data_IF_907270165469
#
_entry.id   IF_907270165469
#
_cell.length_a   1.000
_cell.length_b   1.000
_cell.length_c   1.000
_cell.angle_alpha   90.00
_cell.angle_beta   90.00
_cell.angle_gamma   90.00
#
_symmetry.space_group_name_H-M   'P 1'
#
loop_
_entity.id
_entity.type
_entity.pdbx_description
1 polymer ?
#
# COMPACT_ATOMS: atom_id res chain seq x y z
N UNK A 1 16.86 12.95 12.57
CA UNK A 1 16.70 12.21 11.24
C UNK A 1 17.11 12.71 10.23
N UNK A 2 18.29 12.05 9.32
CA UNK A 2 17.84 12.88 7.99
C UNK A 2 17.15 12.28 7.34
N UNK A 3 16.25 13.60 6.80
CA UNK A 3 15.14 13.34 5.79
C UNK A 3 15.66 12.65 3.98
N UNK A 4 16.18 11.40 4.30
CA UNK A 4 16.87 10.80 3.13
C UNK A 4 15.77 10.94 1.80
N UNK A 5 16.42 11.66 0.78
CA UNK A 5 15.45 12.09 0.10
C UNK A 5 15.07 10.76 -0.76
N UNK A 6 13.19 10.62 -1.59
CA UNK A 6 12.52 9.67 -1.43
C UNK A 6 13.06 9.28 -2.88
N UNK A 7 13.80 10.35 -3.60
CA UNK A 7 14.01 9.90 -5.42
C UNK A 7 15.30 8.76 -5.03
N UNK A 8 16.06 9.47 -4.35
CA UNK A 8 17.81 8.37 -3.87
C UNK A 8 17.03 7.10 -3.64
N UNK A 9 16.37 6.83 -2.87
CA UNK A 9 15.81 4.91 -2.45
C UNK A 9 15.18 4.72 -3.45
N UNK A 10 14.63 5.50 -4.16
CA UNK A 10 13.67 5.24 -5.70
C UNK A 10 15.06 4.59 -6.47
N UNK A 11 15.80 5.53 -6.87
CA UNK A 11 16.84 5.11 -7.77
C UNK A 11 17.52 3.39 -7.19
N UNK A 12 18.22 3.82 -5.97
CA UNK A 12 18.49 2.69 -5.34
C UNK A 12 17.85 1.41 -5.55
N UNK A 13 16.54 1.36 -4.99
CA UNK A 13 15.73 0.38 -5.12
C UNK A 13 15.77 -0.07 -6.76
N UNK A 14 15.19 0.80 -8.04
CA UNK A 14 15.42 0.41 -8.93
C UNK A 14 17.13 -0.25 -9.51
N UNK A 15 18.02 0.75 -8.85
CA UNK A 15 18.98 0.03 -9.90
C UNK A 15 19.34 -1.83 -8.79
N UNK A 16 19.05 -1.84 -7.55
CA UNK A 16 18.80 -3.94 -7.54
C UNK A 16 18.03 -3.95 -8.42
N UNK A 17 16.72 -3.63 -8.41
CA UNK A 17 15.63 -4.75 -9.26
C UNK A 17 16.37 -4.98 -10.44
N UNK A 18 16.95 -4.00 -10.94
CA UNK A 18 17.36 -4.20 -12.92
C UNK A 18 19.12 -4.47 -12.59
N UNK A 19 19.41 -4.96 -11.69
CA UNK A 19 20.71 -5.68 -11.77
C UNK A 19 20.87 -6.37 -12.79
N UNK A 20 21.87 -6.28 -13.50
CA UNK A 20 22.93 -7.34 -14.41
C UNK A 20 21.86 -6.71 -16.04
N UNK A 21 20.36 -5.87 -16.18
CA UNK A 21 20.22 -5.66 -17.71
C UNK A 21 20.97 -4.30 -17.91
N UNK A 22 20.59 -4.16 -18.62
CA UNK A 22 21.01 -3.06 -19.76
C UNK A 22 19.69 -1.63 -19.27
N UNK A 23 20.12 -1.11 -19.24
CA UNK A 23 19.03 0.58 -19.41
C UNK A 23 17.75 0.49 -20.69
N UNK A 24 18.36 -0.23 -21.65
CA UNK A 24 17.48 -0.25 -22.89
C UNK A 24 16.69 -1.30 -22.39
N UNK A 25 17.20 -2.65 -22.11
CA UNK A 25 16.29 -4.13 -21.67
C UNK A 25 15.52 -3.56 -20.41
N UNK A 26 15.74 -3.32 -19.51
CA UNK A 26 15.18 -2.53 -18.19
C UNK A 26 13.66 -1.86 -18.86
N UNK A 27 13.93 -1.31 -19.54
CA UNK A 27 12.49 -0.13 -20.11
C UNK A 27 12.08 -0.61 -20.96
N UNK A 28 12.41 -1.92 -21.29
CA UNK A 28 11.26 -2.47 -22.42
C UNK A 28 10.47 -3.08 -21.28
N UNK A 29 11.45 -3.96 -20.39
CA UNK A 29 10.88 -5.40 -20.02
C UNK A 29 9.80 -4.37 -18.49
N UNK A 30 9.89 -2.74 -18.50
CA UNK A 30 8.87 -2.12 -17.61
C UNK A 30 7.65 -1.58 -18.27
N UNK A 31 7.89 -1.88 -19.76
CA UNK A 31 6.94 -0.95 -20.50
C UNK A 31 6.94 0.62 -20.34
N UNK A 32 8.21 1.03 -20.18
CA UNK A 32 8.89 2.49 -20.14
C UNK A 32 9.82 3.20 -20.69
N UNK A 33 9.70 4.35 -21.24
CA UNK A 33 10.73 4.90 -22.27
C UNK A 33 12.57 4.53 -21.86
N UNK A 34 13.40 4.24 -22.36
CA UNK A 34 14.77 3.95 -21.79
C UNK A 34 15.10 5.68 -21.51
N UNK A 35 14.21 6.67 -21.25
CA UNK A 35 14.60 8.01 -20.74
C UNK A 35 13.79 7.77 -19.36
N UNK A 36 12.95 7.68 -19.22
CA UNK A 36 12.27 7.62 -17.77
C UNK A 36 13.03 6.67 -17.12
N UNK A 37 13.32 5.30 -17.60
CA UNK A 37 14.35 4.57 -16.51
C UNK A 37 15.46 5.21 -16.34
N UNK A 38 16.25 5.83 -17.25
CA UNK A 38 17.41 6.39 -16.80
C UNK A 38 17.31 7.46 -15.84
N UNK A 39 16.23 8.25 -15.71
CA UNK A 39 15.45 8.84 -14.66
C UNK A 39 15.33 8.71 -13.40
N UNK A 40 14.78 7.80 -13.84
CA UNK A 40 14.58 6.45 -12.35
C UNK A 40 15.62 6.27 -11.55
N UNK A 41 16.94 6.04 -12.66
CA UNK A 41 18.10 5.15 -11.99
C UNK A 41 19.04 6.52 -11.34
N UNK A 42 18.75 7.75 -11.77
CA UNK A 42 19.37 8.84 -11.87
C UNK A 42 19.54 9.55 -10.06
N UNK A 43 19.44 9.74 -9.00
CA UNK A 43 19.03 10.22 -7.90
C UNK A 43 19.45 11.58 -7.57
N UNK A 44 20.01 12.32 -8.63
CA UNK A 44 19.68 13.36 -8.46
C UNK A 44 18.43 13.64 -9.55
N UNK A 45 18.05 12.92 -10.00
CA UNK A 45 16.30 13.11 -10.60
C UNK A 45 14.90 13.59 -9.35
N UNK A 46 14.79 14.90 -10.01
CA UNK A 46 14.40 15.74 -8.89
C UNK A 46 12.46 15.68 -9.12
N UNK A 47 12.36 14.47 -10.40
CA UNK A 47 10.90 14.29 -10.00
C UNK A 47 10.49 13.01 -9.67
N UNK A 48 8.95 12.60 -10.20
CA UNK A 48 8.54 11.53 -9.10
C UNK A 48 7.30 10.84 -10.25
N UNK A 49 8.15 9.67 -10.40
CA UNK A 49 7.45 8.56 -11.03
C UNK A 49 6.11 8.67 -10.75
N UNK A 50 5.07 8.61 -11.63
CA UNK A 50 3.43 8.27 -11.55
C UNK A 50 3.32 6.65 -11.03
N UNK A 51 2.63 6.81 -10.19
CA UNK A 51 1.82 5.61 -9.30
C UNK A 51 1.53 4.46 -10.48
N UNK A 52 1.05 4.61 -11.75
CA UNK A 52 1.05 4.04 -13.01
C UNK A 52 2.22 3.23 -13.27
N UNK A 53 3.00 4.25 -13.55
CA UNK A 53 4.56 3.35 -13.87
C UNK A 53 5.11 2.52 -12.66
N UNK A 54 5.24 3.35 -11.81
CA UNK A 54 5.73 2.26 -10.71
C UNK A 54 4.93 1.19 -10.19
N UNK A 55 3.58 0.75 -10.76
CA UNK A 55 3.06 -0.32 -10.70
C UNK A 55 3.72 -1.15 -11.67
N UNK A 56 3.50 -0.97 -13.12
CA UNK A 56 3.59 -1.63 -13.67
C UNK A 56 5.54 -2.06 -13.71
N UNK A 57 6.00 -1.15 -12.92
CA UNK A 57 7.81 -0.98 -13.09
C UNK A 57 7.33 -3.00 -11.66
N UNK A 58 6.74 -2.63 -10.55
CA UNK A 58 6.39 -3.64 -9.91
C UNK A 58 6.23 -5.51 -10.05
N UNK A 59 4.93 -4.60 -11.15
CA UNK A 59 4.87 -6.29 -11.99
C UNK A 59 5.68 -6.80 -12.76
N UNK A 60 6.28 -6.10 -13.66
CA UNK A 60 7.43 -6.74 -14.28
C UNK A 60 8.60 -7.28 -13.56
N UNK A 61 8.69 -7.16 -12.44
CA UNK A 61 9.88 -7.43 -11.73
C UNK A 61 9.26 -8.20 -10.56
N UNK A 62 8.26 -8.90 -10.41
CA UNK A 62 7.48 -9.88 -9.47
C UNK A 62 8.02 -8.96 -8.11
N UNK A 63 7.79 -7.77 -7.88
CA UNK A 63 8.47 -6.64 -6.73
C UNK A 63 6.67 -6.67 -5.87
N UNK A 64 6.93 -6.04 -4.58
CA UNK A 64 5.86 -5.71 -3.20
C UNK A 64 5.43 -4.21 -4.24
N UNK A 65 4.54 -4.03 -4.27
CA UNK A 65 3.34 -3.42 -5.04
C UNK A 65 3.59 -1.64 -3.78
N UNK A 66 3.21 -2.02 -3.11
CA UNK A 66 3.52 -1.41 -1.67
C UNK A 66 4.75 -0.47 -1.50
N UNK A 67 5.79 -1.29 -0.93
CA UNK A 67 7.01 -1.31 -1.36
C UNK A 67 7.96 -0.61 -2.38
N UNK A 68 7.56 -0.89 -3.24
CA UNK A 68 7.76 -0.24 -4.79
C UNK A 68 7.40 1.27 -4.63
N UNK A 69 5.98 1.71 -4.48
CA UNK A 69 5.39 2.88 -3.93
C UNK A 69 5.86 3.62 -2.75
N UNK A 70 6.09 2.82 -2.35
CA UNK A 70 7.21 3.65 -0.78
C UNK A 70 8.40 4.43 -0.85
N UNK A 71 8.71 3.53 -1.85
CA UNK A 71 10.08 4.05 -2.24
C UNK A 71 9.88 4.57 -3.14
N UNK A 72 9.47 5.13 -4.43
CA UNK A 72 8.97 6.01 -5.20
C UNK A 72 7.82 7.66 -4.42
N UNK A 73 8.22 7.39 -3.19
CA UNK A 73 6.96 8.23 -2.22
C UNK A 73 6.03 8.66 -2.90
N UNK A 74 5.46 7.54 -3.45
CA UNK A 74 4.23 7.59 -3.58
C UNK A 74 3.08 7.18 -2.88
N UNK A 75 3.53 6.72 -2.20
CA UNK A 75 2.79 6.58 -0.78
C UNK A 75 3.27 7.26 0.04
N UNK A 76 2.65 8.32 1.33
CA UNK A 76 3.46 8.67 1.98
C UNK A 76 3.66 7.65 3.42
N UNK A 77 4.98 7.86 3.82
CA UNK A 77 5.37 7.13 4.99
C UNK A 77 4.62 6.79 6.00
N UNK A 78 3.79 7.60 6.45
CA UNK A 78 2.77 6.84 7.61
C UNK A 78 1.49 6.27 7.09
N UNK A 79 1.57 6.05 5.75
CA UNK A 79 0.13 5.01 5.27
C UNK A 79 0.60 3.44 5.11
N UNK A 80 2.12 3.26 5.15
CA UNK A 80 2.70 2.01 5.04
C UNK A 80 2.71 1.05 6.03
N UNK A 81 1.99 1.36 7.11
CA UNK A 81 1.50 0.75 8.26
C UNK A 81 0.06 -0.05 8.44
N UNK A 82 -0.86 0.89 7.82
CA UNK A 82 -2.48 0.20 7.26
C UNK A 82 -2.79 -0.21 6.15
N UNK A 83 -2.04 -1.36 5.57
CA UNK A 83 -2.77 -1.85 4.31
C UNK A 83 -4.40 -2.50 5.14
N UNK A 84 -4.84 -1.28 4.40
CA UNK A 84 -6.15 -1.15 5.05
C UNK A 84 -6.59 -2.27 3.33
N UNK A 85 -6.55 -3.52 3.87
CA UNK A 85 -7.25 -4.59 3.05
C UNK A 85 -9.40 -4.04 3.07
N UNK A 86 -9.28 -3.83 2.25
CA UNK A 86 -10.46 -3.53 1.72
C UNK A 86 -11.40 -4.77 1.80
N UNK A 87 -12.27 -4.51 3.21
CA UNK A 87 -13.42 -6.28 2.95
C UNK A 87 -14.01 -6.24 1.65
N UNK A 88 -12.75 -7.24 1.09
CA UNK A 88 -14.11 -8.00 -0.01
C UNK A 88 -15.32 -7.87 0.17
N UNK A 89 -15.95 -7.26 -1.28
CA UNK A 89 -17.43 -6.98 -1.09
C UNK A 89 -18.00 -8.73 -1.26
N UNK A 90 -18.70 -9.23 -0.35
CA UNK A 90 -19.20 -10.45 -0.64
C UNK A 90 -20.08 -10.40 -1.99
N UNK A 91 -20.25 -9.16 -2.77
CA UNK A 91 -20.49 -9.31 -3.94
C UNK A 91 -19.56 -9.36 -5.10
N UNK A 92 -18.30 -9.55 -4.82
CA UNK A 92 -17.74 -9.61 -5.80
C UNK A 92 -16.69 -10.85 -5.74
N UNK A 93 -17.33 -11.99 -4.81
CA UNK A 93 -16.94 -13.28 -4.89
C UNK A 93 -18.21 -14.39 -5.31
N UNK A 94 -17.54 -15.39 -6.22
CA UNK A 94 -18.55 -16.09 -6.64
C UNK A 94 -18.85 -16.98 -5.67
N UNK A 95 -20.18 -17.48 -5.75
CA UNK A 95 -20.96 -18.57 -4.72
C UNK A 95 -19.71 -19.83 -4.62
N UNK A 96 -19.54 -20.27 -5.98
CA UNK A 96 -18.75 -21.50 -5.76
C UNK A 96 -17.55 -21.23 -5.02
N UNK A 97 -16.56 -20.52 -5.64
CA UNK A 97 -15.86 -19.99 -3.80
C UNK A 97 -16.13 -19.95 -2.58
N UNK A 98 -17.23 -19.46 -2.38
CA UNK A 98 -17.31 -19.38 -0.69
C UNK A 98 -17.94 -21.13 -0.50
N UNK A 99 -18.75 -21.92 -1.07
CA UNK A 99 -19.01 -23.00 -0.83
C UNK A 99 -18.06 -23.97 -1.27
N UNK A 100 -16.79 -23.30 -1.53
CA UNK A 100 -15.67 -24.71 -1.69
C UNK A 100 -14.62 -24.37 -0.62
N UNK A 101 -14.52 -23.02 0.19
CA UNK A 101 -13.86 -22.57 1.02
C UNK A 101 -14.55 -23.15 2.52
N UNK A 102 -16.38 -23.39 2.51
CA UNK A 102 -16.52 -23.77 3.54
C UNK A 102 -16.60 -25.36 3.70
N UNK A 103 -16.50 -26.18 2.49
CA UNK A 103 -16.60 -26.99 2.13
C UNK A 103 -14.52 -27.69 2.99
N UNK A 104 -13.92 -26.87 2.22
CA UNK A 104 -12.51 -26.59 3.16
C UNK A 104 -12.52 -27.01 4.80
N UNK A 105 -13.01 -25.88 5.25
CA UNK A 105 -13.20 -25.46 6.44
C UNK A 105 -14.03 -26.90 7.41
N UNK A 106 -15.32 -26.99 6.73
CA UNK A 106 -15.89 -28.17 7.00
C UNK A 106 -15.40 -29.79 7.09
N UNK A 107 -13.80 -29.79 6.20
CA UNK A 107 -13.45 -30.96 6.42
C UNK A 107 -11.88 -30.55 7.15
N UNK A 108 -11.65 -29.54 7.73
CA UNK A 108 -10.50 -29.17 8.09
C UNK A 108 -10.23 -29.02 9.89
N UNK A 109 -11.55 -29.64 10.34
CA UNK A 109 -11.73 -29.55 12.06
C UNK A 109 -11.49 -27.95 12.95
N UNK A 110 -12.03 -27.99 14.36
CA UNK A 110 -11.53 -26.94 14.70
C UNK A 110 -10.61 -25.77 14.70
N UNK A 111 -10.80 -25.01 14.11
CA UNK A 111 -8.90 -24.19 14.11
C UNK A 111 -9.42 -23.01 15.18
N UNK A 112 -8.90 -22.67 16.35
CA UNK A 112 -9.38 -21.54 17.04
C UNK A 112 -9.45 -20.42 16.81
N UNK A 113 -10.37 -19.69 16.70
CA UNK A 113 -11.00 -18.15 15.70
C UNK A 113 -9.66 -17.72 16.07
N UNK A 114 -8.91 -16.77 15.72
CA UNK A 114 -8.33 -15.00 16.45
C UNK A 114 -9.37 -14.19 17.00
N UNK A 115 -9.34 -14.17 18.56
CA UNK A 115 -10.59 -13.28 19.34
C UNK A 115 -10.88 -12.16 18.68
N UNK A 116 -11.95 -12.04 17.60
CA UNK A 116 -12.47 -10.68 17.55
C UNK A 116 -12.20 -9.98 18.64
N UNK A 117 -11.06 -8.71 18.66
CA UNK A 117 -11.22 -7.66 18.99
C UNK A 117 -12.66 -7.04 18.69
N UNK A 118 -12.99 -7.14 19.92
CA UNK A 118 -14.30 -6.58 19.90
C UNK A 118 -14.24 -4.83 20.36
N UNK A 119 -14.28 -3.70 19.29
CA UNK A 119 -14.54 -2.93 19.13
C UNK A 119 -15.43 -2.24 20.33
N UNK A 120 -14.51 -1.95 21.65
CA UNK A 120 -15.24 -1.19 23.07
C UNK A 120 -15.93 0.41 22.33
N UNK A 121 -16.82 0.55 22.29
CA UNK A 121 -17.76 1.81 21.97
C UNK A 121 -17.81 2.55 23.17
N UNK A 122 -16.54 3.20 23.33
CA UNK A 122 -16.66 4.21 24.11
C UNK A 122 -17.38 5.31 23.90
N UNK A 123 -18.93 4.96 24.35
CA UNK A 123 -19.62 6.05 24.31
C UNK A 123 -19.16 7.37 25.70
N UNK A 124 -18.40 8.07 24.97
CA UNK A 124 -18.01 9.53 26.12
C UNK A 124 -19.60 10.09 25.57
N UNK A 125 -20.11 10.14 26.95
CA UNK A 125 -21.75 10.47 27.59
C UNK A 125 -20.67 11.80 27.78
N UNK A 126 -20.46 13.06 26.82
CA UNK A 126 -20.34 14.34 26.97
C UNK A 126 -21.41 15.15 27.69
N UNK A 127 -21.88 15.11 29.22
CA UNK A 127 -22.97 15.88 29.87
C UNK A 127 -22.10 17.47 29.69
N UNK A 128 -22.99 17.83 28.39
CA UNK A 128 -23.32 19.07 28.27
C UNK A 128 -24.14 19.68 29.75
N UNK A 129 -22.73 20.26 30.70
CA UNK A 129 -23.54 20.92 31.93
C UNK A 129 -24.43 22.30 31.41
N UNK A 130 -25.36 22.75 31.48
CA UNK A 130 -26.40 23.38 30.97
C UNK A 130 -25.69 24.37 32.37
N UNK A 131 -25.25 25.75 31.90
CA UNK A 131 -24.90 26.69 32.84
C UNK A 131 -25.99 27.75 33.18
N UNK A 132 -27.07 27.83 34.00
CA UNK A 132 -27.89 28.88 33.81
C UNK A 132 -27.85 30.13 33.96
N UNK A 133 -26.40 30.58 34.06
CA UNK A 133 -26.10 31.94 34.48
C UNK A 133 -25.19 32.76 33.42
N UNK A 134 -25.37 32.37 31.82
CA UNK A 134 -24.86 33.11 31.03
C UNK A 134 -25.44 34.88 30.77
N UNK A 135 -24.90 35.08 30.60
CA UNK A 135 -25.58 36.86 30.15
C UNK A 135 -26.30 36.72 28.84
N UNK A 136 -27.34 37.42 28.60
CA UNK A 136 -27.62 37.13 27.09
C UNK A 136 -27.27 38.43 26.64
N UNK A 137 -26.81 37.85 25.10
CA UNK A 137 -26.57 39.03 24.58
C UNK A 137 -27.49 39.11 23.48
#
# INVERSE_FOLDING_TARGET
MQDEQPNRRWAEYVAHAVHGLTNKAAALRADVSPGTMGNWLDPSWEGRPSAEAVSKFATAFGLDHTEAAARAGVLPSTEGGDVVRAPLSLKDVPTEALLAELGQRAAGGPRENPPVATMERRRRRRRLRFDPDAPAL
#
